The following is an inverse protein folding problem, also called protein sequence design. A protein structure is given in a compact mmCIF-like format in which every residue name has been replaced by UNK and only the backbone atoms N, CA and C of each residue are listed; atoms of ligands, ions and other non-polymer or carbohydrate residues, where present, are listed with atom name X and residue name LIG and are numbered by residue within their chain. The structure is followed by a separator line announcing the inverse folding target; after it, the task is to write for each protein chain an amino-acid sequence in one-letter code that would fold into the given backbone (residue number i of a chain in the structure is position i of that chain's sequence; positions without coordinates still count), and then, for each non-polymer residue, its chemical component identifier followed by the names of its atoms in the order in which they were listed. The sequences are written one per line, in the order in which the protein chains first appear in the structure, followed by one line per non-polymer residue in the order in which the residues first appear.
data_IF_005305720505
#
_entry.id   IF_005305720505
#
_cell.length_a   1.000
_cell.length_b   1.000
_cell.length_c   1.000
_cell.angle_alpha   90.00
_cell.angle_beta   90.00
_cell.angle_gamma   90.00
#
_symmetry.space_group_name_H-M   'P 1'
#
loop_
_entity.id
_entity.type
_entity.pdbx_description
1 polymer ?
#
# COMPACT_ATOMS: atom_id res chain seq x y z
N UNK A 1 -15.93 -4.71 42.94
CA UNK A 1 -15.58 -5.21 41.78
C UNK A 1 -16.99 -4.87 40.47
N UNK A 2 -17.07 -3.52 40.37
CA UNK A 2 -18.09 -2.79 39.69
C UNK A 2 -18.28 -2.90 38.31
N UNK A 3 -18.91 -3.70 37.37
CA UNK A 3 -19.35 -4.14 36.17
C UNK A 3 -19.09 -2.47 35.20
N UNK A 4 -18.10 -2.42 34.87
CA UNK A 4 -19.00 -1.03 33.86
C UNK A 4 -19.58 -1.22 32.80
N UNK A 5 -20.73 -0.79 32.70
CA UNK A 5 -21.84 -1.55 31.83
C UNK A 5 -21.01 -0.28 30.70
N UNK A 6 -21.07 -1.51 29.74
CA UNK A 6 -20.87 -0.72 28.29
C UNK A 6 -22.09 0.56 27.92
N UNK A 7 -20.95 2.12 27.95
CA UNK A 7 -22.02 2.80 27.29
C UNK A 7 -22.36 2.89 25.83
N UNK A 8 -22.94 2.32 25.33
CA UNK A 8 -24.01 2.14 23.46
C UNK A 8 -23.64 3.48 23.41
N UNK A 9 -22.68 4.82 23.37
CA UNK A 9 -22.99 5.55 22.52
C UNK A 9 -23.22 5.66 21.32
N UNK A 10 -24.61 6.27 20.64
CA UNK A 10 -24.61 6.44 19.29
C UNK A 10 -23.51 6.74 18.45
N UNK A 11 -23.35 6.08 17.56
CA UNK A 11 -22.10 6.34 16.27
C UNK A 11 -22.68 7.66 15.36
N UNK A 12 -21.63 8.65 15.59
CA UNK A 12 -21.81 9.77 14.43
C UNK A 12 -22.35 9.33 13.36
N UNK A 13 -24.02 10.01 13.14
CA UNK A 13 -24.37 9.47 11.61
C UNK A 13 -23.98 9.51 10.49
N UNK A 14 -22.68 10.21 10.48
CA UNK A 14 -21.46 10.63 9.43
C UNK A 14 -20.87 9.64 9.15
N UNK A 15 -19.87 8.90 10.53
CA UNK A 15 -19.26 7.65 10.09
C UNK A 15 -20.20 6.52 9.48
N UNK A 16 -21.36 6.41 9.83
CA UNK A 16 -22.07 5.50 8.70
C UNK A 16 -22.52 5.84 7.92
N UNK A 17 -22.90 6.73 7.01
CA UNK A 17 -22.53 7.56 6.32
C UNK A 17 -21.09 7.43 4.94
N UNK A 18 -20.05 7.66 5.79
CA UNK A 18 -18.82 7.52 5.48
C UNK A 18 -18.60 5.90 5.20
N UNK A 19 -18.78 5.08 5.76
CA UNK A 19 -18.87 3.49 5.55
C UNK A 19 -19.89 2.89 4.74
N UNK A 20 -20.86 3.86 4.57
CA UNK A 20 -22.05 3.45 3.07
C UNK A 20 -21.64 3.68 1.45
N UNK A 21 -20.79 4.92 1.60
CA UNK A 21 -20.09 5.54 0.80
C UNK A 21 -19.47 5.06 0.28
N UNK A 22 -18.26 4.30 1.14
CA UNK A 22 -17.19 3.64 0.63
C UNK A 22 -17.75 2.00 0.10
N UNK A 23 -18.62 1.67 0.66
CA UNK A 23 -19.15 0.04 0.22
C UNK A 23 -19.72 0.51 -1.45
N UNK A 24 -20.58 1.60 -1.74
CA UNK A 24 -21.01 1.67 -2.65
C UNK A 24 -20.26 1.90 -3.91
N UNK A 25 -18.72 2.61 -3.72
CA UNK A 25 -18.42 3.34 -4.39
C UNK A 25 -17.50 1.59 -4.77
N UNK A 26 -16.69 1.16 -4.23
CA UNK A 26 -16.32 0.03 -4.74
C UNK A 26 -17.07 -1.06 -5.27
N UNK A 27 -18.30 -1.21 -5.44
CA UNK A 27 -19.69 -1.83 -5.82
C UNK A 27 -20.15 -1.38 -7.05
N UNK A 28 -20.78 -0.77 -6.91
CA UNK A 28 -21.09 0.67 -8.18
C UNK A 28 -20.38 1.12 -9.63
N UNK A 29 -19.18 1.30 -9.24
CA UNK A 29 -17.56 1.53 -10.04
C UNK A 29 -17.42 -0.29 -10.47
N UNK A 30 -18.29 -1.43 -10.59
CA UNK A 30 -17.73 -2.33 -11.45
C UNK A 30 -19.27 -1.60 -12.48
N UNK A 31 -18.51 -1.96 -13.98
CA UNK A 31 -19.09 -1.85 -15.29
C UNK A 31 -20.41 -2.91 -15.17
N UNK A 32 -21.29 -2.60 -15.35
CA UNK A 32 -22.19 -3.53 -15.27
C UNK A 32 -22.26 -4.85 -16.67
N UNK A 33 -21.05 -4.31 -17.51
CA UNK A 33 -20.18 -5.36 -18.22
C UNK A 33 -19.07 -6.10 -17.85
N UNK A 34 -18.34 -5.78 -16.79
CA UNK A 34 -17.00 -6.17 -16.32
C UNK A 34 -16.97 -8.04 -16.11
N UNK A 35 -18.41 -8.86 -15.73
CA UNK A 35 -18.57 -9.66 -15.48
C UNK A 35 -18.48 -10.45 -16.66
N UNK A 36 -19.26 -10.07 -17.96
CA UNK A 36 -19.03 -11.02 -18.71
C UNK A 36 -17.53 -10.70 -20.07
N UNK A 37 -16.83 -9.93 -19.58
CA UNK A 37 -15.48 -9.95 -20.40
C UNK A 37 -14.90 -10.60 -19.58
N UNK A 38 -14.36 -10.73 -18.53
CA UNK A 38 -14.21 -11.74 -17.32
C UNK A 38 -14.43 -13.12 -17.80
N UNK A 39 -15.39 -13.30 -17.71
CA UNK A 39 -15.82 -14.83 -18.23
C UNK A 39 -15.27 -15.09 -19.80
N UNK A 40 -15.63 -13.99 -20.73
CA UNK A 40 -15.30 -14.35 -22.13
C UNK A 40 -13.58 -14.45 -21.90
N UNK A 41 -12.81 -13.57 -21.64
CA UNK A 41 -11.42 -13.68 -21.91
C UNK A 41 -10.90 -15.12 -20.62
N UNK A 42 -11.44 -15.82 -19.39
CA UNK A 42 -11.69 -17.18 -19.27
C UNK A 42 -11.59 -17.98 -19.96
N UNK A 43 -13.04 -17.91 -20.81
CA UNK A 43 -12.82 -19.07 -22.07
C UNK A 43 -11.92 -18.97 -22.84
N UNK A 44 -11.31 -18.12 -23.36
CA UNK A 44 -10.48 -17.71 -24.33
C UNK A 44 -9.18 -18.40 -24.65
N UNK A 45 -8.84 -18.04 -23.05
CA UNK A 45 -7.25 -18.25 -22.43
C UNK A 45 -7.48 -19.69 -22.21
N UNK A 46 -8.41 -20.45 -21.59
CA UNK A 46 -8.21 -21.58 -21.23
C UNK A 46 -8.19 -22.86 -22.51
N UNK A 47 -9.12 -22.04 -23.29
CA UNK A 47 -8.94 -23.04 -25.14
C UNK A 47 -7.57 -22.50 -25.54
N UNK A 48 -7.57 -21.52 -25.68
CA UNK A 48 -5.98 -20.68 -25.80
C UNK A 48 -4.29 -22.08 -25.22
N UNK A 49 -5.21 -22.04 -24.03
CA UNK A 49 -4.00 -22.86 -23.11
C UNK A 49 -4.10 -24.23 -23.37
N UNK A 50 -5.49 -25.14 -23.66
CA UNK A 50 -5.15 -26.09 -24.24
C UNK A 50 -4.77 -26.51 -25.36
N UNK A 51 -4.94 -25.23 -26.30
CA UNK A 51 -4.50 -25.28 -27.25
C UNK A 51 -2.86 -25.49 -27.93
N UNK A 52 -2.56 -24.48 -27.22
CA UNK A 52 -0.92 -24.26 -26.58
C UNK A 52 -0.25 -25.72 -26.07
N UNK A 53 -0.82 -26.16 -25.11
CA UNK A 53 -0.44 -27.03 -24.62
C UNK A 53 -0.26 -28.74 -25.66
N UNK A 54 -1.52 -28.79 -26.27
CA UNK A 54 -1.49 -29.79 -27.42
C UNK A 54 -0.26 -29.63 -28.10
N UNK A 55 -0.41 -28.49 -28.51
CA UNK A 55 0.58 -27.98 -29.64
C UNK A 55 2.46 -28.51 -29.25
N UNK A 56 2.33 -27.73 -27.96
CA UNK A 56 4.10 -28.34 -27.33
C UNK A 56 3.92 -29.75 -27.62
N UNK A 57 3.44 -30.54 -26.78
CA UNK A 57 3.11 -31.86 -26.51
C UNK A 57 3.18 -32.57 -27.66
N UNK A 58 1.99 -32.65 -28.14
CA UNK A 58 2.00 -33.56 -29.52
C UNK A 58 2.98 -34.01 -30.32
N UNK A 59 3.60 -35.16 -30.82
CA UNK A 59 4.88 -35.20 -31.57
C UNK A 59 4.10 -35.31 -33.24
N UNK A 60 5.19 -34.82 -33.63
CA UNK A 60 5.21 -34.24 -35.23
C UNK A 60 4.23 -35.93 -35.90
N UNK A 61 4.46 -37.09 -35.74
CA UNK A 61 3.52 -38.16 -36.69
C UNK A 61 1.89 -37.86 -36.41
N UNK A 62 1.46 -37.62 -35.27
CA UNK A 62 0.45 -36.92 -35.21
C UNK A 62 -0.24 -35.89 -35.77
N UNK A 63 0.69 -34.85 -35.64
CA UNK A 63 0.31 -33.82 -36.95
C UNK A 63 0.47 -33.85 -37.82
N UNK A 64 1.18 -34.63 -38.66
CA UNK A 64 0.77 -35.20 -39.97
C UNK A 64 -0.26 -35.37 -40.35
N UNK A 65 -0.42 -36.83 -39.61
CA UNK A 65 -1.87 -37.23 -39.48
C UNK A 65 -3.33 -36.34 -39.42
N UNK A 66 -3.05 -35.61 -38.75
CA UNK A 66 -4.10 -34.73 -38.68
C UNK A 66 -4.16 -33.68 -39.75
N UNK A 67 -3.12 -33.68 -40.94
CA UNK A 67 -2.88 -32.97 -42.29
C UNK A 67 -2.39 -31.24 -41.77
N UNK A 68 -2.24 -31.31 -40.52
CA UNK A 68 -1.26 -30.04 -40.20
C UNK A 68 0.25 -30.01 -41.11
N UNK A 69 0.30 -29.21 -41.68
CA UNK A 69 2.32 -29.35 -42.37
C UNK A 69 2.94 -27.90 -41.98
N UNK A 70 2.74 -26.97 -41.60
CA UNK A 70 2.89 -25.64 -41.22
C UNK A 70 2.32 -25.22 -40.16
N UNK A 71 3.84 -25.06 -39.41
CA UNK A 71 3.66 -25.05 -37.79
C UNK A 71 5.02 -24.00 -37.38
N UNK A 72 5.17 -22.83 -36.74
CA UNK A 72 6.12 -22.41 -36.24
C UNK A 72 7.46 -23.50 -35.85
N UNK A 73 8.62 -22.88 -35.51
CA UNK A 73 9.38 -23.94 -35.01
C UNK A 73 9.28 -24.30 -33.19
N UNK A 74 9.34 -25.40 -32.96
CA UNK A 74 9.15 -26.10 -31.53
C UNK A 74 9.93 -25.25 -30.31
N UNK A 75 10.89 -24.27 -31.24
CA UNK A 75 11.68 -23.34 -30.04
C UNK A 75 10.96 -22.22 -29.38
N UNK A 76 9.74 -21.71 -30.20
CA UNK A 76 8.90 -20.82 -29.57
C UNK A 76 7.95 -21.28 -28.17
N UNK A 77 8.17 -22.93 -28.17
CA UNK A 77 7.26 -23.16 -26.98
C UNK A 77 8.09 -23.01 -25.78
N UNK A 78 9.45 -22.94 -25.88
CA UNK A 78 10.47 -22.66 -24.53
C UNK A 78 10.92 -21.03 -25.08
N UNK A 79 10.66 -20.11 -25.81
CA UNK A 79 10.62 -19.02 -26.05
C UNK A 79 9.94 -18.10 -25.33
N UNK A 80 8.39 -17.69 -25.92
CA UNK A 80 7.66 -17.53 -25.08
C UNK A 80 7.79 -16.97 -23.40
N UNK A 81 7.63 -18.13 -22.81
CA UNK A 81 7.83 -18.46 -21.41
C UNK A 81 8.84 -18.04 -20.49
N UNK A 82 10.05 -18.02 -21.15
CA UNK A 82 11.48 -17.51 -20.93
C UNK A 82 11.40 -16.00 -21.10
N UNK A 83 11.42 -15.85 -22.07
CA UNK A 83 11.19 -14.18 -22.44
C UNK A 83 10.27 -13.71 -21.45
N UNK A 84 8.92 -14.13 -21.11
CA UNK A 84 7.83 -13.67 -20.11
C UNK A 84 8.25 -13.38 -19.16
N UNK A 85 9.20 -14.50 -18.15
CA UNK A 85 9.65 -14.30 -17.13
C UNK A 85 10.91 -13.29 -16.71
N UNK A 86 11.74 -13.25 -17.60
CA UNK A 86 12.99 -12.35 -18.23
C UNK A 86 12.34 -10.78 -18.05
N UNK A 87 11.31 -10.24 -18.84
CA UNK A 87 10.40 -9.42 -18.49
C UNK A 87 9.86 -8.88 -17.64
N UNK A 88 9.18 -10.26 -16.82
CA UNK A 88 8.51 -9.53 -15.32
C UNK A 88 9.75 -9.12 -14.38
N UNK A 89 11.33 -9.70 -14.33
CA UNK A 89 12.08 -9.62 -13.42
C UNK A 89 12.61 -8.58 -13.90
N UNK A 90 12.76 -8.22 -15.31
CA UNK A 90 13.51 -6.87 -15.44
C UNK A 90 12.61 -5.62 -14.95
N UNK A 91 11.26 -5.91 -15.40
CA UNK A 91 10.32 -4.80 -14.79
C UNK A 91 10.13 -4.70 -13.77
N UNK A 92 10.22 -5.82 -12.81
CA UNK A 92 10.82 -5.06 -11.02
C UNK A 92 11.96 -4.99 -10.66
N UNK A 93 13.00 -5.69 -11.55
CA UNK A 93 14.67 -4.41 -11.46
C UNK A 93 14.44 -2.75 -11.47
N UNK A 94 13.66 -2.25 -12.98
CA UNK A 94 13.11 -1.07 -13.01
C UNK A 94 12.36 -0.43 -12.21
N UNK A 95 11.60 -0.77 -12.12
CA UNK A 95 10.38 -0.22 -10.49
C UNK A 95 11.49 -0.82 -9.46
N UNK A 96 12.04 -1.21 -8.83
CA UNK A 96 12.62 -1.37 -7.96
C UNK A 96 13.76 -0.40 -7.66
N UNK A 97 14.41 0.43 -8.75
CA UNK A 97 15.85 1.19 -9.18
C UNK A 97 14.74 2.76 -9.13
N UNK A 98 13.62 2.14 -9.99
CA UNK A 98 13.18 4.00 -10.30
C UNK A 98 12.40 4.70 -8.96
N UNK A 99 12.22 3.23 -7.67
CA UNK A 99 11.10 3.86 -6.96
C UNK A 99 12.43 4.16 -5.67
N UNK A 100 13.81 3.90 -5.63
CA UNK A 100 14.78 3.83 -4.68
C UNK A 100 15.64 4.97 -5.54
N UNK A 101 15.62 5.83 -6.55
CA UNK A 101 16.36 6.76 -7.25
C UNK A 101 15.03 8.18 -7.38
N UNK A 102 14.20 8.09 -7.46
CA UNK A 102 13.13 8.99 -8.16
C UNK A 102 12.12 9.16 -7.23
N UNK A 103 11.61 8.27 -6.89
CA UNK A 103 10.67 8.62 -5.68
C UNK A 103 10.66 8.69 -4.03
N UNK A 104 11.90 7.76 -3.77
CA UNK A 104 12.46 8.10 -2.15
C UNK A 104 13.40 8.85 -2.40
N UNK A 105 13.85 9.29 -1.08
CA UNK A 105 14.71 10.49 -0.64
C UNK A 105 16.38 9.04 -0.74
N UNK A 106 17.69 10.07 -0.88
CA UNK A 106 18.81 8.65 -0.92
C UNK A 106 18.77 7.96 0.95
N UNK A 107 18.85 6.94 0.79
CA UNK A 107 19.13 6.27 2.15
C UNK A 107 20.20 7.04 3.38
N UNK A 108 20.69 7.44 3.35
CA UNK A 108 21.30 8.46 3.67
C UNK A 108 21.02 10.00 4.33
N UNK A 109 19.35 10.23 4.15
CA UNK A 109 19.13 11.47 4.42
C UNK A 109 18.08 11.39 5.34
N UNK A 110 18.63 12.29 6.40
CA UNK A 110 17.98 11.71 7.82
C UNK A 110 16.49 12.43 7.90
N UNK A 111 15.65 13.25 6.62
CA UNK A 111 14.21 13.11 6.23
C UNK A 111 13.98 11.96 5.56
N UNK A 112 14.27 10.76 5.57
CA UNK A 112 14.35 9.10 5.69
C UNK A 112 13.16 9.06 7.08
N UNK A 113 13.54 9.52 8.22
CA UNK A 113 12.82 9.15 9.41
C UNK A 113 11.97 10.46 10.22
N UNK A 114 12.12 11.71 9.19
CA UNK A 114 11.50 12.66 9.86
C UNK A 114 10.63 13.24 8.73
N UNK A 115 8.97 13.16 9.72
CA UNK A 115 7.99 13.93 8.58
C UNK A 115 8.12 15.33 8.80
N UNK A 116 6.41 15.38 7.85
CA UNK A 116 5.79 16.96 8.29
C UNK A 116 5.40 17.24 9.32
N UNK A 117 5.10 15.96 10.48
CA UNK A 117 4.17 15.80 11.61
C UNK A 117 5.51 15.64 12.62
N UNK A 118 6.72 15.85 11.91
CA UNK A 118 7.88 15.77 13.13
C UNK A 118 7.67 17.45 14.22
N UNK A 119 7.79 16.97 15.41
CA UNK A 119 8.09 18.56 16.35
C UNK A 119 9.35 18.92 16.89
N UNK A 120 9.84 19.39 16.47
CA UNK A 120 11.34 19.91 16.99
C UNK A 120 11.23 21.16 18.27
N UNK A 121 12.15 21.11 19.39
CA UNK A 121 11.60 21.76 20.47
C UNK A 121 12.15 23.17 19.90
N UNK A 122 11.08 23.69 20.48
CA UNK A 122 10.89 25.36 20.19
C UNK A 122 10.13 25.42 18.98
N UNK A 123 9.71 24.59 18.77
CA UNK A 123 8.40 25.05 17.04
C UNK A 123 7.59 25.34 17.56
N UNK A 124 7.16 26.79 17.30
CA UNK A 124 5.82 27.18 18.05
C UNK A 124 4.29 26.71 16.01
N UNK A 125 3.85 26.45 17.19
CA UNK A 125 2.26 25.51 16.21
C UNK A 125 2.06 25.90 14.82
N UNK A 126 2.92 26.63 14.24
CA UNK A 126 2.20 27.38 12.79
C UNK A 126 3.22 27.08 12.02
N UNK A 127 3.02 26.86 11.07
CA UNK A 127 3.86 26.23 9.75
C UNK A 127 4.11 25.17 9.39
N UNK A 128 3.82 24.81 7.65
CA UNK A 128 4.88 23.50 7.04
C UNK A 128 6.14 24.17 6.48
N UNK A 129 7.04 23.65 7.55
CA UNK A 129 9.01 23.77 7.08
C UNK A 129 8.76 23.30 6.03
N UNK A 130 9.26 24.11 5.06
CA UNK A 130 10.42 23.76 3.86
C UNK A 130 11.09 22.99 3.84
N UNK A 131 11.01 21.73 2.86
CA UNK A 131 12.18 20.82 2.72
C UNK A 131 13.33 20.09 3.27
N UNK A 132 13.95 21.76 3.16
CA UNK A 132 15.53 22.45 3.62
C UNK A 132 15.36 22.73 4.93
N UNK A 133 14.85 23.53 5.61
CA UNK A 133 14.86 23.79 7.00
C UNK A 133 14.51 22.76 8.10
N UNK A 134 13.45 21.71 7.02
CA UNK A 134 13.03 20.28 8.12
C UNK A 134 14.35 19.51 8.35
N UNK A 135 15.38 19.16 7.27
CA UNK A 135 16.45 18.28 7.38
C UNK A 135 17.72 19.90 8.07
N UNK A 136 17.88 21.13 8.37
CA UNK A 136 18.58 21.43 9.26
C UNK A 136 18.02 21.07 10.70
N UNK A 137 16.91 21.41 10.97
CA UNK A 137 16.35 20.77 12.14
C UNK A 137 16.38 19.60 12.65
N UNK A 138 16.47 18.52 11.71
CA UNK A 138 16.41 17.50 11.87
C UNK A 138 18.10 16.97 12.08
N UNK A 139 18.73 17.13 11.49
CA UNK A 139 19.95 17.28 11.59
C UNK A 139 20.86 18.02 13.14
N UNK A 140 20.13 18.68 13.62
CA UNK A 140 20.34 19.47 14.61
C UNK A 140 19.79 18.71 15.81
N UNK A 141 18.62 18.04 15.63
CA UNK A 141 18.25 18.06 17.22
C UNK A 141 18.30 16.05 16.83
N UNK A 142 18.88 15.38 15.89
CA UNK A 142 18.71 14.10 15.65
C UNK A 142 19.39 13.88 16.89
N UNK A 143 20.56 14.10 17.48
CA UNK A 143 21.10 13.74 19.05
C UNK A 143 20.36 14.56 20.15
N UNK A 144 19.22 15.05 20.22
CA UNK A 144 18.68 15.75 21.31
C UNK A 144 17.40 15.01 21.52
N UNK A 145 17.07 14.48 23.03
CA UNK A 145 15.93 13.91 23.42
C UNK A 145 14.57 14.86 23.13
N UNK A 146 14.00 14.00 22.22
CA UNK A 146 12.15 14.70 22.04
C UNK A 146 12.18 15.51 23.34
N UNK A 147 11.84 16.91 23.37
CA UNK A 147 10.77 17.82 24.52
C UNK A 147 9.81 16.66 25.18
N UNK A 148 10.67 16.35 26.66
CA UNK A 148 10.23 15.27 27.41
C UNK A 148 8.30 15.52 27.61
N UNK A 149 8.18 16.73 27.24
CA UNK A 149 6.79 17.38 27.57
C UNK A 149 5.43 16.79 26.64
N UNK A 150 5.81 16.23 25.55
CA UNK A 150 4.89 15.73 24.65
C UNK A 150 5.03 14.03 25.18
N UNK A 151 5.90 13.57 25.77
CA UNK A 151 6.20 12.05 26.17
C UNK A 151 5.52 11.81 28.26
N UNK A 152 4.99 12.79 28.39
CA UNK A 152 4.49 13.29 29.80
C UNK A 152 3.68 11.40 30.25
N UNK A 153 3.76 10.68 31.31
CA UNK A 153 3.03 9.59 31.15
C UNK A 153 1.28 10.59 31.66
N UNK A 154 0.42 10.05 31.41
CA UNK A 154 -0.98 10.66 31.70
C UNK A 154 -1.60 10.43 32.93
N UNK A 155 -0.77 10.02 33.74
CA UNK A 155 -0.80 10.13 35.18
C UNK A 155 -0.33 11.18 35.88
N UNK A 156 0.97 12.37 35.10
CA UNK A 156 1.37 13.80 35.60
C UNK A 156 0.52 14.02 34.81
N UNK A 157 0.08 14.45 33.84
CA UNK A 157 -1.16 15.21 33.01
C UNK A 157 -2.33 15.59 33.89
N UNK A 158 -2.49 14.19 34.35
CA UNK A 158 -3.71 14.46 35.23
C UNK A 158 -3.80 14.82 36.16
N UNK A 159 -2.86 14.78 37.22
CA UNK A 159 -2.21 15.70 38.22
C UNK A 159 -2.37 16.72 37.74
N UNK A 160 -1.25 16.80 36.92
CA UNK A 160 -1.65 19.06 37.11
C UNK A 160 -2.98 19.36 36.18
N UNK A 161 -3.52 18.70 35.79
CA UNK A 161 -5.12 19.12 35.00
C UNK A 161 -6.19 19.17 35.98
N UNK A 162 -5.89 18.42 37.20
CA UNK A 162 -7.08 18.07 38.09
C UNK A 162 -6.83 18.28 39.62
N UNK A 163 -5.72 18.48 39.96
CA UNK A 163 -5.16 18.91 41.23
C UNK A 163 -5.95 20.10 41.82
N UNK A 164 -5.77 20.90 41.06
CA UNK A 164 -6.25 22.14 41.34
C UNK A 164 -7.81 22.38 41.74
N UNK A 165 -8.72 20.90 42.16
CA UNK A 165 -9.84 21.22 42.05
C UNK A 165 -10.46 20.49 43.27
N UNK A 166 -9.53 20.38 44.40
CA UNK A 166 -9.78 20.03 45.87
C UNK A 166 -9.85 21.06 47.15
N UNK A 167 -9.17 22.07 46.54
CA UNK A 167 -8.50 23.25 47.67
C UNK A 167 -9.28 24.40 48.26
N UNK A 168 -10.50 23.85 47.93
CA UNK A 168 -10.98 25.24 48.26
C UNK A 168 -12.86 24.25 48.84
N UNK A 169 -12.64 23.67 50.03
CA UNK A 169 -14.03 24.13 50.88
C UNK A 169 -13.71 22.89 52.36
N UNK A 170 -12.65 24.11 52.96
CA UNK A 170 -13.13 24.04 54.76
C UNK A 170 -12.50 24.70 55.35
#
# INVERSE_FOLDING_TARGET
MSVKSRSNSPRPFQEDTLARESDVTVSTNVTQNAEYKGFAIYVITTISLLVWISWTILPETILHKLSIYYYPDRYWALAIPTYSLMLMAFIYWVLALYNTEVLTLPLNDIRTIVDEHSHFPGQELEGKLTRDQLRQKACEYVHDAPSGVWDLPISLVNEVLYNDSEEGDI
#
